data_IF_391384552404
#
_entry.id   IF_391384552404
#
_cell.length_a   1.000
_cell.length_b   1.000
_cell.length_c   1.000
_cell.angle_alpha   90.00
_cell.angle_beta   90.00
_cell.angle_gamma   90.00
#
_symmetry.space_group_name_H-M   'P 1'
#
loop_
_entity.id
_entity.type
_entity.pdbx_description
1 polymer ?
#
# COMPACT_ATOMS: atom_id res chain seq x y z
N UNK A 1 6.35 -8.19 -5.74
CA UNK A 1 5.66 -8.45 -4.07
C UNK A 1 6.77 -6.85 -3.20
N UNK A 2 5.98 -6.07 -2.88
CA UNK A 2 6.75 -5.02 -2.20
C UNK A 2 5.91 -4.67 -1.12
N UNK A 3 6.62 -3.80 -0.05
CA UNK A 3 6.30 -2.92 1.02
C UNK A 3 5.12 -3.98 1.69
N UNK A 4 4.03 -3.57 2.08
CA UNK A 4 2.79 -4.72 2.68
C UNK A 4 2.71 -6.12 2.56
N UNK A 5 2.58 -5.94 1.13
CA UNK A 5 2.82 -7.54 0.35
C UNK A 5 4.02 -8.35 0.67
N UNK A 6 5.50 -7.77 0.65
CA UNK A 6 6.46 -8.23 1.23
C UNK A 6 6.71 -8.50 2.60
N UNK A 7 5.67 -7.85 3.45
CA UNK A 7 5.74 -7.47 4.95
C UNK A 7 4.92 -9.42 5.42
N UNK A 8 4.11 -9.90 4.94
CA UNK A 8 2.90 -10.97 4.42
C UNK A 8 4.07 -12.06 3.97
N UNK A 9 4.50 -11.79 2.84
CA UNK A 9 5.08 -12.38 2.18
C UNK A 9 6.30 -13.26 3.52
N UNK A 10 7.19 -12.10 3.99
CA UNK A 10 8.54 -12.69 5.03
C UNK A 10 7.90 -13.80 5.72
N UNK A 11 6.90 -14.03 6.29
CA UNK A 11 6.46 -15.39 7.09
C UNK A 11 6.05 -16.43 6.12
N UNK A 12 6.49 -16.77 5.07
CA UNK A 12 6.81 -17.88 4.39
C UNK A 12 8.38 -18.58 3.80
N UNK A 13 7.98 -19.69 4.53
CA UNK A 13 9.12 -21.03 4.51
C UNK A 13 10.06 -20.40 3.44
N UNK A 14 9.45 -20.41 1.89
CA UNK A 14 10.12 -19.83 1.12
C UNK A 14 9.50 -18.91 0.02
N UNK A 15 9.72 -18.11 -0.80
CA UNK A 15 9.71 -16.78 -1.51
C UNK A 15 10.16 -16.76 -3.07
N UNK A 16 8.94 -17.19 -3.94
CA UNK A 16 9.49 -17.59 -5.10
C UNK A 16 8.80 -16.19 -6.12
N UNK A 17 9.53 -16.21 -6.95
CA UNK A 17 8.96 -14.24 -7.55
C UNK A 17 9.95 -14.64 -9.16
N UNK A 18 9.29 -13.86 -9.91
CA UNK A 18 9.38 -13.35 -11.55
C UNK A 18 10.83 -13.10 -11.47
N UNK A 19 11.69 -13.17 -12.15
CA UNK A 19 12.92 -12.03 -12.36
C UNK A 19 12.58 -10.68 -12.37
N UNK A 20 11.53 -10.09 -13.07
CA UNK A 20 11.22 -8.59 -13.51
C UNK A 20 10.14 -7.99 -12.18
N UNK A 21 10.41 -9.39 -11.23
CA UNK A 21 9.55 -8.68 -10.18
C UNK A 21 9.78 -7.56 -9.46
N UNK A 22 9.20 -6.74 -8.65
CA UNK A 22 9.51 -5.77 -7.82
C UNK A 22 9.35 -6.06 -6.27
N UNK A 23 10.88 -6.17 -6.06
CA UNK A 23 10.46 -6.62 -4.26
C UNK A 23 11.21 -5.69 -3.43
N UNK A 24 11.21 -6.20 -1.89
CA UNK A 24 11.23 -4.80 -1.39
C UNK A 24 11.02 -3.84 -0.60
N UNK A 25 11.04 -2.52 -0.84
CA UNK A 25 10.31 -1.79 -0.37
C UNK A 25 10.15 -1.51 1.09
N UNK A 26 10.67 -1.97 1.84
CA UNK A 26 10.60 -2.18 3.74
C UNK A 26 10.73 -1.23 4.05
N UNK A 27 9.66 -0.56 4.04
CA UNK A 27 9.93 1.08 4.69
C UNK A 27 8.00 1.77 4.89
N UNK A 28 7.92 2.63 5.20
CA UNK A 28 6.42 3.21 5.69
C UNK A 28 6.45 4.78 5.39
N UNK A 29 5.55 5.01 5.02
CA UNK A 29 5.01 6.29 4.04
C UNK A 29 3.74 6.74 4.76
N UNK A 30 3.74 7.87 5.26
CA UNK A 30 2.45 8.93 5.08
C UNK A 30 2.51 9.84 4.65
N UNK A 31 1.53 10.19 3.08
CA UNK A 31 1.51 11.49 2.30
C UNK A 31 0.51 11.91 2.35
N UNK A 32 0.08 13.25 2.01
CA UNK A 32 -0.51 14.00 2.25
C UNK A 32 -0.28 15.26 1.36
N UNK A 33 -1.27 16.09 1.62
CA UNK A 33 -1.55 17.21 0.92
C UNK A 33 -2.25 18.75 2.24
N UNK A 34 -1.39 19.63 2.22
CA UNK A 34 -2.25 20.93 2.51
C UNK A 34 -2.65 22.19 1.95
N UNK A 35 -4.06 21.89 2.34
CA UNK A 35 -5.01 23.22 1.41
C UNK A 35 -5.40 24.44 1.89
N UNK A 36 -4.47 24.52 3.24
CA UNK A 36 -4.73 25.80 3.89
C UNK A 36 -4.80 26.94 3.43
N UNK A 37 -4.18 27.47 2.98
CA UNK A 37 -3.59 28.62 1.99
C UNK A 37 -4.52 28.69 1.10
N UNK A 38 -4.93 27.32 0.18
CA UNK A 38 -6.16 27.39 -0.43
C UNK A 38 -7.17 28.34 -0.28
N UNK A 39 -8.05 27.47 0.91
CA UNK A 39 -9.31 27.81 1.31
C UNK A 39 -9.02 28.75 1.80
N UNK A 40 -8.76 29.38 2.86
CA UNK A 40 -8.00 30.91 2.77
C UNK A 40 -7.79 32.06 1.91
N UNK A 41 -7.00 31.32 0.34
CA UNK A 41 -7.91 32.21 -0.57
C UNK A 41 -9.05 32.62 -1.24
N UNK A 42 -9.82 31.11 -1.09
CA UNK A 42 -11.13 31.27 -1.19
C UNK A 42 -12.37 31.46 -0.56
N UNK A 43 -11.54 32.42 0.92
CA UNK A 43 -12.85 32.76 1.70
C UNK A 43 -14.24 31.77 2.20
N UNK A 44 -12.85 30.46 2.50
CA UNK A 44 -13.64 29.34 2.72
C UNK A 44 -13.74 28.90 4.62
N UNK A 45 -14.85 28.96 5.15
CA UNK A 45 -14.77 28.95 6.81
C UNK A 45 -15.16 27.76 6.60
N UNK A 46 -13.99 26.68 7.07
CA UNK A 46 -14.50 25.56 7.46
C UNK A 46 -14.48 25.46 9.40
N UNK A 47 -15.26 24.50 9.12
CA UNK A 47 -15.78 24.38 10.51
C UNK A 47 -15.65 22.98 11.28
N UNK A 48 -14.92 22.77 12.29
CA UNK A 48 -14.21 21.30 12.64
C UNK A 48 -14.99 21.25 14.47
N UNK A 49 -16.26 20.05 14.74
CA UNK A 49 -16.10 19.65 15.83
C UNK A 49 -15.13 18.32 16.19
N UNK A 50 -14.83 18.17 17.26
CA UNK A 50 -14.08 17.17 17.58
C UNK A 50 -14.31 16.81 18.73
N UNK A 51 -14.12 15.57 19.07
CA UNK A 51 -13.93 14.56 20.41
C UNK A 51 -12.51 14.37 20.86
N UNK A 52 -11.65 14.50 21.49
CA UNK A 52 -10.08 14.29 21.68
C UNK A 52 -9.31 15.15 20.68
N UNK A 53 -8.65 15.64 21.79
CA UNK A 53 -7.65 16.83 20.86
C UNK A 53 -6.70 16.18 20.12
N UNK A 54 -6.45 15.08 19.81
CA UNK A 54 -5.28 15.10 18.66
C UNK A 54 -6.10 14.44 17.81
N UNK A 55 -7.82 14.44 17.44
CA UNK A 55 -8.57 13.52 16.47
C UNK A 55 -8.24 13.84 14.96
N UNK A 56 -7.65 15.44 14.91
CA UNK A 56 -7.48 16.44 13.40
C UNK A 56 -6.01 16.75 13.34
N UNK A 57 -5.04 15.67 13.60
CA UNK A 57 -3.80 15.70 13.53
C UNK A 57 -3.47 16.04 12.06
N UNK A 58 -4.02 15.30 11.60
CA UNK A 58 -3.88 14.84 9.84
C UNK A 58 -5.10 15.41 8.90
N UNK A 59 -5.63 16.53 10.09
CA UNK A 59 -6.80 17.46 8.89
C UNK A 59 -5.92 18.15 7.82
N UNK A 60 -5.94 17.78 6.46
CA UNK A 60 -5.32 18.76 5.00
C UNK A 60 -5.45 19.98 4.87
N UNK A 61 -6.96 20.45 6.01
CA UNK A 61 -7.49 21.97 5.96
C UNK A 61 -6.86 22.52 7.30
N UNK A 62 -6.03 22.43 7.73
CA UNK A 62 -5.42 22.62 9.52
C UNK A 62 -4.02 22.53 9.32
N UNK A 63 -3.19 23.94 9.70
CA UNK A 63 -2.18 23.86 9.59
C UNK A 63 -1.37 22.64 10.30
N UNK A 64 -0.50 21.84 9.79
CA UNK A 64 -0.09 20.91 10.89
C UNK A 64 0.96 21.43 11.73
N UNK A 65 0.74 20.78 13.05
CA UNK A 65 1.30 21.10 14.21
C UNK A 65 2.93 20.20 14.37
N UNK A 66 4.00 20.58 14.81
CA UNK A 66 5.27 20.46 15.32
C UNK A 66 5.11 18.98 16.30
N UNK A 67 4.04 18.90 17.16
CA UNK A 67 3.10 17.91 17.90
C UNK A 67 2.79 16.70 17.33
N UNK A 68 1.87 16.94 16.37
CA UNK A 68 1.16 16.09 15.24
C UNK A 68 2.15 15.62 14.49
N UNK A 69 2.78 16.39 14.09
CA UNK A 69 3.92 15.45 13.25
C UNK A 69 5.01 14.71 13.87
N UNK A 70 5.35 14.85 14.71
CA UNK A 70 6.11 13.81 15.83
C UNK A 70 5.11 12.60 16.39
N UNK A 71 4.18 12.54 16.62
CA UNK A 71 3.38 11.72 16.49
C UNK A 71 3.11 10.73 15.56
N UNK A 72 2.55 11.28 14.37
CA UNK A 72 2.90 10.49 13.08
C UNK A 72 4.07 9.78 12.91
N UNK A 73 5.07 10.36 12.83
CA UNK A 73 6.77 9.86 12.66
C UNK A 73 6.73 8.90 13.67
N UNK A 74 6.70 8.55 14.99
CA UNK A 74 6.96 8.04 16.05
C UNK A 74 6.04 6.50 15.72
N UNK A 75 4.77 7.12 14.73
CA UNK A 75 4.06 5.52 14.41
C UNK A 75 4.51 5.05 13.35
N UNK A 76 5.11 5.70 12.65
CA UNK A 76 5.87 5.68 11.34
C UNK A 76 6.80 4.82 11.46
N UNK A 77 7.90 5.45 12.32
CA UNK A 77 8.80 4.64 13.22
C UNK A 77 8.76 3.49 13.96
N UNK A 78 7.82 3.29 14.42
CA UNK A 78 7.15 1.86 15.29
C UNK A 78 6.69 0.71 14.60
N UNK A 79 5.76 1.30 12.80
CA UNK A 79 5.43 0.46 12.27
C UNK A 79 6.85 -0.16 11.15
N UNK A 80 7.47 0.28 10.77
CA UNK A 80 9.22 0.24 10.46
C UNK A 80 9.90 -0.81 11.16
N UNK A 81 9.60 -0.39 12.25
CA UNK A 81 10.55 -1.71 12.79
C UNK A 81 10.09 -2.81 12.93
N UNK A 82 8.87 -2.91 13.52
CA UNK A 82 7.82 -4.12 13.39
C UNK A 82 8.38 -4.89 12.05
N UNK A 83 8.06 -4.34 11.04
CA UNK A 83 8.58 -4.64 9.74
C UNK A 83 9.26 -4.90 9.30
N UNK A 84 10.65 -4.14 9.93
CA UNK A 84 12.14 -5.06 9.52
C UNK A 84 12.31 -6.12 10.57
N UNK A 85 11.25 -6.39 12.14
CA UNK A 85 11.15 -7.12 12.72
C UNK A 85 10.86 -8.40 12.16
N UNK A 86 9.90 -8.44 11.27
CA UNK A 86 9.22 -9.34 10.68
C UNK A 86 9.98 -10.50 9.81
N UNK A 87 10.65 -9.18 9.01
CA UNK A 87 11.43 -9.93 7.71
C UNK A 87 12.40 -10.63 8.28
N UNK A 88 13.28 -10.06 9.46
CA UNK A 88 14.46 -10.44 10.22
C UNK A 88 14.12 -12.02 10.74
N UNK A 89 13.09 -12.00 11.24
CA UNK A 89 12.34 -13.15 11.80
C UNK A 89 12.17 -14.40 10.54
N UNK A 90 11.39 -13.69 9.55
CA UNK A 90 11.26 -15.14 7.99
C UNK A 90 12.69 -15.24 7.55
N UNK A 91 13.30 -13.85 7.28
CA UNK A 91 14.81 -14.08 6.58
C UNK A 91 15.35 -14.81 6.91
N UNK A 92 15.99 -14.89 8.27
CA UNK A 92 17.05 -15.05 9.16
C UNK A 92 18.74 -15.00 8.56
N UNK A 93 19.10 -15.90 8.51
CA UNK A 93 20.49 -15.79 8.12
C UNK A 93 20.55 -15.80 6.25
N UNK A 94 19.30 -15.87 6.05
CA UNK A 94 19.45 -15.66 4.37
C UNK A 94 19.51 -14.27 4.21
N UNK A 95 19.51 -13.18 4.69
CA UNK A 95 19.47 -11.77 4.78
C UNK A 95 21.40 -11.44 4.02
N UNK A 96 21.33 -11.17 3.32
CA UNK A 96 22.43 -10.40 2.20
C UNK A 96 22.24 -9.09 2.35
N UNK A 97 23.63 -8.22 2.33
CA UNK A 97 23.84 -6.63 1.85
C UNK A 97 23.78 -6.43 3.53
N UNK A 98 23.94 -4.90 3.43
CA UNK A 98 24.05 -4.06 4.27
C UNK A 98 22.28 -3.48 4.66
N UNK A 99 22.34 -3.62 6.49
CA UNK A 99 21.20 -3.38 6.95
C UNK A 99 20.75 -1.83 6.21
N UNK A 100 21.01 -0.79 6.58
CA UNK A 100 21.05 0.13 5.90
C UNK A 100 20.24 0.59 4.99
N UNK A 101 20.67 -0.52 3.82
CA UNK A 101 20.05 -0.45 2.35
C UNK A 101 18.79 -1.38 2.15
N UNK A 102 18.72 -2.80 3.08
CA UNK A 102 17.76 -3.67 2.37
C UNK A 102 16.39 -2.62 3.64
N UNK A 103 17.01 -2.20 4.69
CA UNK A 103 15.25 -1.70 5.34
C UNK A 103 15.10 -0.01 5.24
N UNK A 104 15.89 0.55 4.10
CA UNK A 104 15.95 2.09 3.31
C UNK A 104 14.18 2.13 3.12
N UNK A 105 13.68 1.34 2.73
CA UNK A 105 12.34 1.28 1.53
C UNK A 105 12.61 1.20 0.38
N UNK A 106 13.50 1.01 -0.08
CA UNK A 106 14.41 0.35 -1.31
C UNK A 106 13.53 -0.70 -2.31
N UNK A 107 13.56 -0.94 -3.31
CA UNK A 107 13.15 -1.69 -4.45
C UNK A 107 14.11 -2.19 -5.16
N UNK A 108 13.88 -3.57 -5.53
CA UNK A 108 15.31 -4.74 -6.58
C UNK A 108 14.02 -5.33 -7.20
N UNK A 109 14.66 -5.64 -8.26
CA UNK A 109 14.06 -6.90 -9.04
C UNK A 109 14.15 -8.00 -8.69
N UNK A 110 13.16 -8.98 -8.82
CA UNK A 110 13.64 -9.98 -8.73
C UNK A 110 14.75 -10.63 -8.63
N UNK A 111 15.44 -11.32 -9.80
CA UNK A 111 16.60 -11.80 -9.60
C UNK A 111 18.02 -11.05 -8.47
N UNK A 112 17.93 -9.53 -8.13
CA UNK A 112 18.52 -8.76 -7.37
C UNK A 112 17.85 -9.32 -5.92
N UNK A 113 16.83 -9.85 -5.34
CA UNK A 113 15.96 -9.97 -4.28
C UNK A 113 16.88 -11.43 -3.95
N UNK A 114 16.91 -12.07 -4.60
CA UNK A 114 18.00 -13.64 -4.12
C UNK A 114 19.26 -13.26 -4.06
N UNK A 115 19.99 -12.37 -4.73
CA UNK A 115 21.14 -12.05 -4.02
C UNK A 115 21.49 -11.79 -2.56
N UNK A 116 20.26 -10.90 -2.66
CA UNK A 116 20.25 -10.23 -0.82
C UNK A 116 19.34 -11.08 -0.11
N UNK A 117 18.97 -12.17 -0.36
CA UNK A 117 18.42 -12.79 0.75
C UNK A 117 16.73 -12.68 0.74
N UNK A 118 16.21 -11.76 -0.24
CA UNK A 118 14.68 -11.70 -0.15
C UNK A 118 14.15 -12.13 -0.17
N UNK A 119 14.54 -13.08 -1.17
CA UNK A 119 13.71 -14.46 -1.98
C UNK A 119 14.78 -15.50 -2.37
N UNK A 120 14.22 -16.98 -2.44
CA UNK A 120 14.64 -17.86 -2.50
C UNK A 120 15.00 -18.32 -4.26
N UNK A 121 14.16 -18.19 -5.09
CA UNK A 121 14.44 -18.41 -6.48
C UNK A 121 13.23 -17.67 -7.20
N UNK A 122 13.31 -18.18 -8.83
CA UNK A 122 12.72 -17.67 -9.62
C UNK A 122 11.77 -18.67 -9.76
N UNK A 123 10.34 -18.58 -9.74
CA UNK A 123 9.58 -19.56 -10.52
C UNK A 123 7.46 -18.93 -10.42
N UNK A 124 7.31 -19.62 -11.13
CA UNK A 124 6.00 -19.05 -11.52
C UNK A 124 5.45 -19.84 -10.61
N UNK A 125 3.56 -19.59 -10.14
CA UNK A 125 3.15 -21.01 -8.79
C UNK A 125 2.78 -21.62 -9.49
N UNK A 126 3.12 -22.00 -10.88
CA UNK A 126 2.70 -23.48 -11.48
C UNK A 126 3.81 -24.63 -11.39
N UNK A 127 5.14 -23.76 -11.96
CA UNK A 127 6.62 -24.30 -11.29
C UNK A 127 6.75 -24.75 -10.05
N UNK A 128 6.94 -23.50 -9.19
CA UNK A 128 6.91 -23.99 -7.60
C UNK A 128 5.90 -24.91 -7.35
N UNK A 129 4.46 -25.58 -8.00
CA UNK A 129 3.95 -26.68 -7.33
C UNK A 129 3.77 -27.48 -7.57
N UNK A 130 4.42 -27.82 -8.97
CA UNK A 130 4.85 -28.97 -9.88
C UNK A 130 6.62 -29.42 -9.19
N UNK A 131 7.42 -28.31 -8.97
CA UNK A 131 8.85 -28.83 -9.22
C UNK A 131 8.96 -28.70 -7.84
N UNK A 132 8.49 -27.83 -7.07
CA UNK A 132 8.98 -27.38 -5.36
C UNK A 132 8.01 -28.41 -4.50
N UNK A 133 7.03 -28.40 -4.51
CA UNK A 133 6.27 -28.78 -3.98
C UNK A 133 6.05 -30.16 -4.48
N UNK A 134 5.99 -30.78 -5.41
CA UNK A 134 5.37 -31.96 -6.39
C UNK A 134 3.93 -32.62 -6.82
N UNK A 135 2.64 -31.11 -6.30
CA UNK A 135 1.64 -31.05 -6.55
C UNK A 135 1.22 -30.52 -7.74
N UNK A 136 1.45 -31.61 -8.84
CA UNK A 136 0.63 -30.73 -10.28
C UNK A 136 -0.77 -30.64 -10.18
N UNK A 137 -1.71 -31.16 -9.16
CA UNK A 137 -3.19 -30.52 -9.51
C UNK A 137 -3.31 -29.74 -8.70
N UNK A 138 -3.86 -28.32 -9.24
CA UNK A 138 -3.91 -27.16 -8.87
C UNK A 138 -5.34 -26.58 -8.72
N UNK A 139 -6.33 -26.50 -7.43
CA UNK A 139 -8.00 -26.10 -7.56
C UNK A 139 -7.08 -24.68 -7.22
N UNK A 140 -7.84 -23.63 -8.30
CA UNK A 140 -7.78 -22.45 -8.32
C UNK A 140 -9.26 -22.38 -7.16
N UNK A 141 -8.93 -21.53 -6.36
CA UNK A 141 -10.05 -20.77 -5.45
C UNK A 141 -10.68 -19.33 -5.38
N UNK A 142 -9.43 -18.78 -5.95
CA UNK A 142 -9.84 -17.58 -6.67
C UNK A 142 -11.34 -16.87 -7.19
N UNK A 143 -12.06 -15.99 -6.25
CA UNK A 143 -12.99 -15.66 -6.70
C UNK A 143 -13.13 -14.77 -8.04
N UNK A 144 -14.15 -15.40 -9.29
CA UNK A 144 -14.04 -15.18 -10.37
C UNK A 144 -14.99 -13.72 -9.90
N UNK A 145 -14.93 -13.00 -10.32
CA UNK A 145 -16.11 -11.59 -10.38
C UNK A 145 -16.75 -12.05 -11.20
N UNK A 146 -18.14 -11.95 -11.00
CA UNK A 146 -19.52 -12.46 -11.91
C UNK A 146 -19.48 -11.57 -12.82
N UNK A 147 -19.88 -11.71 -14.15
CA UNK A 147 -20.15 -10.63 -15.27
C UNK A 147 -20.98 -9.82 -14.73
N UNK A 148 -21.85 -10.73 -14.42
CA UNK A 148 -23.00 -9.65 -14.06
C UNK A 148 -22.66 -8.63 -12.59
N UNK A 149 -21.37 -8.68 -12.09
CA UNK A 149 -21.23 -7.80 -11.00
C UNK A 149 -20.48 -6.87 -11.67
N UNK A 150 -20.01 -7.17 -12.59
CA UNK A 150 -19.51 -6.04 -13.69
C UNK A 150 -19.77 -4.96 -14.35
N UNK A 151 -21.49 -5.99 -14.53
CA UNK A 151 -21.89 -5.13 -15.47
C UNK A 151 -22.99 -4.20 -14.34
N UNK A 152 -23.42 -4.52 -12.91
CA UNK A 152 -24.01 -4.17 -12.47
C UNK A 152 -23.53 -2.27 -11.80
N UNK A 153 -21.60 -2.61 -11.71
CA UNK A 153 -20.88 -2.06 -10.93
C UNK A 153 -21.40 -0.93 -12.29
N UNK A 154 -20.86 -0.86 -13.71
CA UNK A 154 -20.71 -0.19 -15.02
C UNK A 154 -22.15 0.34 -14.81
N UNK A 155 -23.55 -0.09 -14.58
CA UNK A 155 -24.86 0.41 -14.56
C UNK A 155 -24.55 1.27 -13.19
N UNK A 156 -24.28 0.96 -12.05
CA UNK A 156 -24.40 1.95 -11.00
C UNK A 156 -23.59 3.27 -10.93
N UNK A 157 -22.42 3.32 -11.83
CA UNK A 157 -21.32 4.41 -11.95
C UNK A 157 -21.97 5.26 -13.30
N UNK A 158 -22.85 4.70 -13.81
CA UNK A 158 -23.45 5.46 -15.28
C UNK A 158 -24.70 6.55 -14.79
N UNK A 159 -25.77 5.50 -13.49
CA UNK A 159 -26.65 6.08 -12.59
C UNK A 159 -25.97 7.13 -11.78
N UNK A 160 -24.91 6.93 -11.14
CA UNK A 160 -24.58 7.97 -10.40
C UNK A 160 -23.93 9.51 -11.19
N UNK A 161 -23.10 8.66 -12.55
CA UNK A 161 -22.54 9.92 -13.26
C UNK A 161 -23.87 10.68 -13.69
N UNK A 162 -25.49 10.13 -14.18
CA UNK A 162 -25.89 10.53 -14.63
C UNK A 162 -26.70 11.95 -13.91
N UNK A 163 -27.10 11.31 -12.67
CA UNK A 163 -27.57 11.81 -11.11
C UNK A 163 -26.47 13.48 -10.95
N UNK A 164 -25.27 12.94 -10.96
CA UNK A 164 -24.21 13.90 -11.27
C UNK A 164 -24.27 15.07 -11.85
N UNK A 165 -24.69 14.70 -13.46
CA UNK A 165 -24.80 15.88 -14.45
C UNK A 165 -26.43 16.42 -14.39
N UNK A 166 -27.11 15.72 -13.92
CA UNK A 166 -28.56 16.19 -13.76
C UNK A 166 -28.82 17.34 -12.55
N UNK A 167 -27.64 17.03 -11.39
CA UNK A 167 -27.46 18.05 -10.36
C UNK A 167 -26.45 19.20 -11.16
N UNK A 168 -26.14 19.10 -11.36
CA UNK A 168 -25.41 20.19 -12.50
C UNK A 168 -26.63 21.38 -13.21
N UNK A 169 -26.61 22.04 -11.74
CA UNK A 169 -27.51 23.49 -12.27
C UNK A 169 -26.84 23.88 -13.89
N UNK A 170 -28.29 24.40 -14.21
CA UNK A 170 -27.75 25.43 -15.31
C UNK A 170 -27.22 26.81 -15.35
N UNK A 171 -25.92 26.90 -15.57
CA UNK A 171 -24.94 27.54 -15.48
C UNK A 171 -26.19 29.17 -16.33
N UNK A 172 -26.60 30.21 -15.01
CA UNK A 172 -27.17 31.72 -15.53
C UNK A 172 -26.45 31.54 -16.55
N UNK A 173 -26.76 31.80 -18.30
CA UNK A 173 -26.64 33.09 -19.04
C UNK A 173 -27.65 33.85 -18.51
N UNK A 174 -26.63 35.00 -18.14
CA UNK A 174 -26.88 36.45 -18.60
C UNK A 174 -25.66 37.22 -18.96
#
# INVERSE_FOLDING_TARGET
MASGAYYVAAAADEIYVDGASVVGSIGVVSRGFGFTDAIDALGIDRRVYTAGEDKADLDPFAPASPEAEARIEAILDSVHQQFIEAVRAGRGERLRGEPDALFSGRIWSGQASIELGLTDGIGTPRHVAREVIGAANRVDYTPRRRVIDQALNRLGSRIANSLMDAVRWPALQH
#
